data_IF_144669868948
#
_entry.id   IF_144669868948
#
_cell.length_a   1.000
_cell.length_b   1.000
_cell.length_c   1.000
_cell.angle_alpha   90.00
_cell.angle_beta   90.00
_cell.angle_gamma   90.00
#
_symmetry.space_group_name_H-M   'P 1'
#
loop_
_entity.id
_entity.type
_entity.pdbx_description
1 polymer ?
#
# COMPACT_ATOMS: atom_id res chain seq x y z
N UNK A 1 2.46 -13.05 9.70
CA UNK A 1 2.62 -12.30 8.61
C UNK A 1 1.64 -11.40 7.76
N UNK A 2 1.76 -10.19 7.89
CA UNK A 2 1.11 -9.18 7.26
C UNK A 2 1.24 -9.03 6.06
N UNK A 3 0.63 -9.09 5.25
CA UNK A 3 0.20 -8.66 3.45
C UNK A 3 1.52 -7.60 3.45
N UNK A 4 1.65 -6.49 4.39
CA UNK A 4 2.47 -5.23 4.10
C UNK A 4 3.83 -5.92 4.79
N UNK A 5 4.00 -7.23 5.15
CA UNK A 5 5.49 -7.38 5.40
C UNK A 5 5.96 -8.20 3.96
N UNK A 6 5.31 -8.42 2.88
CA UNK A 6 5.59 -8.50 1.85
C UNK A 6 6.28 -8.12 0.58
N UNK A 7 5.75 -6.65 1.23
CA UNK A 7 5.92 -5.41 0.42
C UNK A 7 7.67 -5.43 -0.54
N UNK A 8 7.89 -4.79 -1.67
CA UNK A 8 9.03 -4.63 -1.91
C UNK A 8 9.51 -3.14 -1.72
N UNK A 9 10.20 -2.65 -1.69
CA UNK A 9 10.65 -1.06 -1.73
C UNK A 9 11.51 -0.47 -1.66
N UNK A 10 12.82 -1.77 -1.97
CA UNK A 10 13.91 -1.60 -1.99
C UNK A 10 14.51 -2.05 -3.57
N UNK A 11 13.90 -2.06 -4.58
CA UNK A 11 13.95 -2.41 -5.73
C UNK A 11 15.40 -1.78 -5.97
N UNK A 12 16.19 -1.74 -7.17
CA UNK A 12 17.88 -1.19 -7.68
C UNK A 12 17.36 -1.18 -8.97
N UNK A 13 18.68 -0.11 -9.44
CA UNK A 13 18.68 -0.05 -10.87
C UNK A 13 19.49 -1.70 -11.24
N UNK A 14 20.13 -2.49 -10.57
CA UNK A 14 21.05 -3.99 -10.72
C UNK A 14 20.32 -4.81 -10.71
N UNK A 15 18.96 -4.61 -9.63
CA UNK A 15 17.72 -5.66 -9.51
C UNK A 15 17.28 -5.49 -11.13
N UNK A 16 16.83 -4.72 -11.89
CA UNK A 16 16.27 -4.44 -12.97
C UNK A 16 17.07 -4.93 -14.18
N UNK A 17 18.18 -4.50 -13.95
CA UNK A 17 19.65 -4.67 -14.74
C UNK A 17 20.06 -6.54 -15.47
N UNK A 18 19.88 -7.04 -14.13
CA UNK A 18 19.91 -8.69 -13.75
C UNK A 18 18.50 -9.34 -14.14
N UNK A 19 17.56 -8.55 -13.89
CA UNK A 19 16.13 -9.70 -14.08
C UNK A 19 15.89 -10.15 -12.68
N UNK A 20 16.39 -9.71 -11.97
CA UNK A 20 16.25 -10.41 -10.04
C UNK A 20 14.58 -10.78 -10.30
N UNK A 21 14.32 -11.65 -9.33
CA UNK A 21 12.88 -11.56 -8.88
C UNK A 21 11.77 -9.96 -9.19
N UNK A 22 12.63 -9.49 -7.92
CA UNK A 22 12.16 -7.77 -7.37
C UNK A 22 12.17 -6.88 -8.77
N UNK A 23 13.21 -7.27 -9.47
CA UNK A 23 13.43 -6.27 -10.54
C UNK A 23 12.71 -5.99 -11.84
N UNK A 24 11.42 -7.54 -11.67
CA UNK A 24 10.48 -7.12 -12.36
C UNK A 24 9.45 -7.03 -11.99
N UNK A 25 8.52 -6.12 -12.52
CA UNK A 25 7.04 -6.05 -12.06
C UNK A 25 6.09 -6.58 -12.68
N UNK A 26 5.81 -8.31 -12.22
CA UNK A 26 4.70 -9.33 -12.59
C UNK A 26 3.53 -9.00 -11.99
N UNK A 27 2.83 -10.19 -12.14
CA UNK A 27 1.38 -10.53 -11.89
C UNK A 27 1.81 -10.79 -10.30
N UNK A 28 2.11 -11.43 -9.79
CA UNK A 28 2.40 -11.62 -8.41
C UNK A 28 2.90 -10.12 -7.88
N UNK A 29 3.12 -8.92 -8.08
CA UNK A 29 3.58 -7.42 -7.36
C UNK A 29 2.25 -6.94 -7.51
N UNK A 30 1.71 -7.05 -8.86
CA UNK A 30 0.27 -6.41 -8.75
C UNK A 30 -0.71 -6.88 -8.03
N UNK A 31 -1.05 -8.43 -7.63
CA UNK A 31 -1.93 -9.54 -7.23
C UNK A 31 -1.44 -9.14 -5.46
N UNK A 32 -0.43 -8.88 -4.76
CA UNK A 32 0.19 -8.46 -3.83
C UNK A 32 0.11 -6.66 -3.69
N UNK A 33 0.35 -6.11 -3.95
CA UNK A 33 -0.29 -4.65 -3.99
C UNK A 33 -1.93 -4.68 -3.82
N UNK A 34 -2.57 -5.14 -4.74
CA UNK A 34 -3.98 -5.35 -4.77
C UNK A 34 -4.56 -5.61 -3.44
N UNK A 35 -4.03 -6.86 -2.73
CA UNK A 35 -3.69 -7.53 -1.52
C UNK A 35 -3.89 -6.32 -0.52
N UNK A 36 -2.90 -5.79 -0.48
CA UNK A 36 -2.67 -4.67 0.62
C UNK A 36 -3.16 -3.67 0.39
N UNK A 37 -3.71 -3.22 -0.81
CA UNK A 37 -4.75 -2.02 -0.41
C UNK A 37 -5.83 -2.28 -0.03
N UNK A 38 -6.47 -3.79 -0.30
CA UNK A 38 -7.62 -3.94 -0.02
C UNK A 38 -7.00 -4.11 1.94
N UNK A 39 -6.24 -4.51 2.30
CA UNK A 39 -6.07 -5.15 3.99
C UNK A 39 -5.82 -3.87 4.65
N UNK A 40 -5.35 -2.49 4.13
CA UNK A 40 -5.05 -1.01 4.77
C UNK A 40 -6.85 -0.70 4.71
N UNK A 41 -7.33 -0.50 3.53
CA UNK A 41 -8.40 -0.26 3.22
C UNK A 41 -10.07 -0.89 4.29
N UNK A 42 -9.39 -2.21 4.75
CA UNK A 42 -10.11 -3.03 5.75
C UNK A 42 -9.83 -2.25 6.89
N UNK A 43 -8.59 -2.07 7.21
CA UNK A 43 -8.71 -1.26 8.67
C UNK A 43 -8.62 -0.02 8.79
N UNK A 44 -8.81 1.14 7.70
CA UNK A 44 -9.42 2.50 7.63
C UNK A 44 -10.50 2.21 7.36
N UNK A 45 -11.14 1.48 7.01
CA UNK A 45 -13.12 1.41 6.94
C UNK A 45 -13.12 1.00 8.61
N UNK A 46 -13.08 0.24 9.52
CA UNK A 46 -12.95 -0.17 10.85
C UNK A 46 -12.54 1.08 11.45
N UNK A 47 -12.18 1.86 11.32
CA UNK A 47 -11.26 2.88 12.29
C UNK A 47 -12.57 4.46 11.97
N UNK A 48 -13.49 4.56 10.92
CA UNK A 48 -14.37 4.98 10.30
C UNK A 48 -13.77 5.82 9.23
N UNK A 49 -12.76 5.34 8.32
CA UNK A 49 -12.38 6.34 7.67
C UNK A 49 -13.11 6.08 6.51
N UNK A 50 -13.67 7.00 5.36
CA UNK A 50 -14.64 6.32 4.31
C UNK A 50 -13.34 6.39 3.25
N UNK A 51 -13.39 5.37 2.41
CA UNK A 51 -12.54 4.39 1.78
C UNK A 51 -13.15 3.83 1.04
N UNK A 52 -13.61 3.93 -0.46
CA UNK A 52 -13.87 2.95 -1.25
C UNK A 52 -12.87 2.48 -2.04
N UNK A 53 -13.00 1.08 -2.46
CA UNK A 53 -11.71 0.35 -3.38
C UNK A 53 -12.60 -0.64 -4.21
N UNK A 54 -12.33 -0.21 -5.43
CA UNK A 54 -12.80 -1.72 -6.51
C UNK A 54 -11.93 -2.67 -6.79
N UNK A 55 -12.50 -4.04 -6.82
CA UNK A 55 -11.88 -5.42 -6.60
C UNK A 55 -11.35 -5.40 -8.23
N UNK A 56 -10.06 -5.69 -8.70
CA UNK A 56 -9.14 -6.31 -9.50
C UNK A 56 -9.66 -7.44 -10.02
N UNK A 57 -9.20 -8.08 -11.22
CA UNK A 57 -8.78 -9.49 -11.49
C UNK A 57 -7.69 -10.05 -10.60
N UNK A 58 -7.61 -11.35 -10.50
CA UNK A 58 -6.78 -12.20 -10.54
C UNK A 58 -5.53 -11.73 -11.17
N UNK A 59 -4.56 -11.09 -11.12
CA UNK A 59 -3.17 -11.33 -12.47
C UNK A 59 -2.45 -12.80 -12.61
N UNK A 60 -2.60 -12.92 -13.92
CA UNK A 60 -1.77 -14.04 -14.44
C UNK A 60 -0.48 -13.53 -15.06
N UNK A 61 0.40 -14.46 -15.94
CA UNK A 61 1.28 -13.87 -16.59
C UNK A 61 1.21 -14.16 -17.73
N UNK A 62 0.16 -14.26 -18.13
CA UNK A 62 -0.64 -14.19 -19.80
C UNK A 62 -1.37 -13.43 -19.66
N UNK A 63 -2.09 -12.92 -18.33
CA UNK A 63 -2.83 -11.41 -18.80
C UNK A 63 -1.83 -9.99 -19.41
N UNK A 64 -2.53 -9.78 -20.39
CA UNK A 64 -2.16 -8.37 -20.50
C UNK A 64 -2.56 -7.23 -20.10
N UNK A 65 -2.42 -5.91 -18.99
CA UNK A 65 -3.10 -5.26 -18.61
C UNK A 65 -3.50 -4.02 -19.64
N UNK A 66 -4.91 -4.12 -19.52
CA UNK A 66 -5.61 -2.71 -20.44
C UNK A 66 -4.80 -1.42 -19.21
N UNK A 67 -5.43 -0.18 -20.11
CA UNK A 67 -5.50 0.66 -19.63
C UNK A 67 -6.75 1.31 -18.36
N UNK A 68 -7.41 1.04 -18.87
CA UNK A 68 -8.98 0.96 -17.66
C UNK A 68 -8.60 0.19 -16.60
N UNK A 69 -7.68 -1.11 -16.23
CA UNK A 69 -7.34 -1.79 -14.91
C UNK A 69 -6.51 -1.17 -14.42
N UNK A 70 -5.20 -0.66 -14.80
CA UNK A 70 -3.95 -0.22 -14.15
C UNK A 70 -4.45 1.34 -13.72
N UNK A 71 -5.20 2.50 -14.27
CA UNK A 71 -5.90 3.44 -13.75
C UNK A 71 -6.72 3.00 -12.82
N UNK A 72 -7.70 2.40 -12.61
CA UNK A 72 -8.65 1.31 -11.55
C UNK A 72 -7.62 1.43 -10.43
N UNK A 73 -6.42 0.29 -10.40
CA UNK A 73 -5.33 0.24 -9.59
C UNK A 73 -5.14 0.73 -9.03
N UNK A 74 -4.00 2.39 -9.94
CA UNK A 74 -3.70 3.62 -9.04
C UNK A 74 -4.72 4.09 -8.16
N UNK A 75 -6.00 4.23 -9.10
CA UNK A 75 -7.07 4.68 -7.85
C UNK A 75 -7.82 4.45 -6.82
N UNK A 76 -7.80 3.21 -6.57
CA UNK A 76 -7.31 2.59 -5.60
C UNK A 76 -6.43 2.82 -4.37
N UNK A 77 -4.94 3.05 -4.83
CA UNK A 77 -3.68 3.20 -3.98
C UNK A 77 -4.32 4.76 -3.82
N UNK A 78 -4.62 5.64 -4.29
CA UNK A 78 -4.87 7.49 -4.04
C UNK A 78 -6.05 7.00 -3.31
N UNK A 79 -7.06 6.37 -3.40
CA UNK A 79 -8.04 6.33 -2.49
C UNK A 79 -7.79 5.87 -0.93
N UNK A 80 -6.66 4.96 -0.63
CA UNK A 80 -5.99 4.38 0.41
C UNK A 80 -5.43 5.75 0.74
N UNK A 81 -4.26 6.16 -0.01
CA UNK A 81 -3.58 7.43 0.46
C UNK A 81 -4.24 8.40 0.60
N UNK A 82 -4.99 8.83 0.17
CA UNK A 82 -5.80 10.66 0.45
C UNK A 82 -6.76 10.18 1.80
N UNK A 83 -7.39 8.84 2.26
CA UNK A 83 -8.16 8.80 3.08
C UNK A 83 -7.04 8.89 4.80
N UNK A 84 -5.93 8.50 4.42
CA UNK A 84 -4.95 8.77 5.99
C UNK A 84 -4.55 9.72 5.94
N UNK A 85 -3.77 10.31 7.72
CA UNK A 85 -2.99 10.84 7.19
C UNK A 85 -1.63 10.64 6.72
N UNK A 86 -0.68 11.32 6.25
CA UNK A 86 0.18 10.37 5.83
C UNK A 86 1.66 11.45 6.24
N UNK A 87 2.84 10.97 6.42
CA UNK A 87 3.98 11.03 7.00
C UNK A 87 4.90 11.95 5.89
N UNK A 88 5.54 13.00 6.50
CA UNK A 88 6.45 13.77 5.75
C UNK A 88 7.01 12.65 4.89
N UNK A 89 7.36 12.81 3.49
CA UNK A 89 8.09 11.80 2.33
C UNK A 89 7.53 10.64 1.98
N UNK A 90 6.29 10.98 2.59
CA UNK A 90 5.37 9.52 1.68
C UNK A 90 4.88 10.04 0.06
N UNK A 91 5.96 8.95 -0.30
CA UNK A 91 6.27 9.32 -1.99
C UNK A 91 4.30 9.77 -2.52
N UNK A 92 4.44 9.67 -3.69
CA UNK A 92 3.06 10.33 -4.69
C UNK A 92 2.87 9.02 -5.01
N UNK A 93 1.20 9.07 -5.47
CA UNK A 93 0.92 7.91 -6.18
C UNK A 93 1.29 8.26 -7.61
N UNK A 94 2.05 7.63 -8.42
CA UNK A 94 2.59 7.58 -10.11
C UNK A 94 1.12 7.95 -11.20
N UNK A 95 1.67 8.83 -11.46
CA UNK A 95 0.55 9.32 -12.33
C UNK A 95 -0.04 8.10 -13.26
N UNK A 96 0.64 7.16 -14.03
CA UNK A 96 0.58 5.95 -14.33
C UNK A 96 0.95 5.10 -14.70
N UNK A 97 0.90 3.88 -14.92
CA UNK A 97 2.15 2.78 -15.14
C UNK A 97 2.45 2.77 -16.86
N UNK A 98 2.52 3.79 -17.37
CA UNK A 98 3.27 3.51 -18.53
C UNK A 98 4.70 3.69 -18.16
N UNK A 99 5.64 2.78 -19.06
CA UNK A 99 6.93 3.01 -18.86
C UNK A 99 7.67 2.80 -17.26
N UNK A 100 6.39 2.01 -16.00
CA UNK A 100 6.68 2.10 -14.82
C UNK A 100 8.15 1.70 -14.62
N UNK A 101 8.89 2.62 -13.66
CA UNK A 101 10.32 2.74 -13.50
C UNK A 101 10.63 1.74 -12.03
N UNK A 102 11.54 1.43 -11.22
CA UNK A 102 11.74 0.72 -10.00
C UNK A 102 11.48 1.12 -9.14
N UNK A 103 11.75 2.76 -9.18
CA UNK A 103 11.41 3.99 -7.77
C UNK A 103 9.86 4.06 -7.87
N UNK A 104 9.27 4.39 -9.28
CA UNK A 104 7.71 4.23 -9.17
C UNK A 104 7.27 3.06 -8.73
N UNK A 105 7.66 1.71 -8.84
CA UNK A 105 7.57 0.59 -7.93
C UNK A 105 7.25 0.50 -6.64
N UNK A 106 8.46 1.18 -6.61
CA UNK A 106 8.76 1.09 -4.92
C UNK A 106 7.95 2.10 -4.25
N UNK A 107 7.65 2.91 -4.80
CA UNK A 107 6.95 4.46 -4.24
C UNK A 107 5.75 3.35 -3.58
N UNK A 108 4.55 3.26 -5.07
CA UNK A 108 4.03 2.33 -4.95
C UNK A 108 3.62 1.55 -3.64
N UNK A 109 4.42 0.55 -2.95
CA UNK A 109 4.61 -0.12 -2.34
C UNK A 109 4.61 0.22 -0.59
N UNK A 110 6.07 1.30 -0.78
CA UNK A 110 5.91 2.56 0.27
C UNK A 110 5.12 3.51 0.57
N UNK A 111 4.06 3.64 0.01
CA UNK A 111 2.90 4.13 0.61
C UNK A 111 2.00 3.35 1.16
N UNK A 112 1.85 2.09 0.88
CA UNK A 112 1.47 1.24 2.03
C UNK A 112 1.96 0.63 3.27
N UNK A 113 3.16 0.62 3.15
CA UNK A 113 4.08 0.43 4.43
C UNK A 113 3.47 1.63 5.13
N UNK A 114 3.84 3.42 4.75
CA UNK A 114 4.04 4.00 5.31
C UNK A 114 2.21 4.79 6.22
N UNK A 115 1.59 4.51 5.33
CA UNK A 115 -0.07 4.42 5.88
C UNK A 115 -0.19 3.22 6.94
N UNK A 116 0.02 1.69 6.89
CA UNK A 116 0.08 1.02 7.66
C UNK A 116 0.89 1.33 9.15
N UNK A 117 2.09 2.29 8.78
CA UNK A 117 3.04 2.33 10.26
C UNK A 117 2.05 3.78 10.69
N UNK A 118 1.50 4.38 10.17
CA UNK A 118 0.32 5.66 10.79
C UNK A 118 -0.89 4.80 11.25
N UNK A 119 -1.55 4.24 11.00
CA UNK A 119 -2.48 3.46 11.42
C UNK A 119 -1.97 2.43 12.79
N UNK A 120 -0.78 1.68 12.89
CA UNK A 120 -0.25 0.98 14.26
C UNK A 120 0.46 2.16 15.31
N UNK A 121 0.87 3.18 14.51
CA UNK A 121 1.09 4.58 15.50
C UNK A 121 -0.29 5.17 16.18
N UNK A 122 -1.58 5.32 15.63
CA UNK A 122 -3.05 5.31 16.06
C UNK A 122 -2.90 4.53 17.11
N UNK A 123 -2.74 3.59 16.51
CA UNK A 123 -3.87 2.28 17.70
C UNK A 123 -3.08 2.14 18.73
N UNK A 124 -1.66 2.19 18.68
CA UNK A 124 -0.85 2.49 20.06
C UNK A 124 -1.01 3.52 21.03
N UNK A 125 -1.29 4.78 19.95
CA UNK A 125 -1.45 5.97 20.91
C UNK A 125 -2.77 6.35 21.41
N UNK A 126 -4.24 5.30 20.96
CA UNK A 126 -5.60 5.38 21.98
C UNK A 126 -4.75 4.29 22.83
N UNK A 127 -4.39 2.95 22.65
CA UNK A 127 -4.42 2.38 24.20
C UNK A 127 -3.53 2.95 25.27
N UNK A 128 -2.74 3.45 25.08
CA UNK A 128 -1.64 4.43 25.64
C UNK A 128 -2.57 5.47 26.65
N UNK A 129 -3.52 5.60 25.88
CA UNK A 129 -4.58 6.93 26.15
C UNK A 129 -5.65 6.33 27.59
N UNK A 130 -5.60 5.39 27.19
CA UNK A 130 -7.03 4.17 27.42
C UNK A 130 -6.21 3.73 29.36
N UNK A 131 -5.23 3.62 29.37
CA UNK A 131 -4.51 2.62 30.21
C UNK A 131 -4.12 3.59 31.08
N UNK A 132 -3.64 5.07 31.47
CA UNK A 132 -3.92 5.89 32.11
C UNK A 132 -5.20 6.60 32.92
N UNK A 133 -6.44 6.35 32.43
CA UNK A 133 -7.62 6.68 32.91
C UNK A 133 -7.75 5.59 33.92
N UNK A 134 -6.91 4.71 34.14
CA UNK A 134 -7.85 3.00 35.08
C UNK A 134 -6.73 3.12 36.27
N UNK A 135 -6.19 3.60 37.05
CA UNK A 135 -5.20 3.60 37.21
C UNK A 135 -4.78 4.98 38.63
N UNK A 136 -6.06 6.09 38.83
CA UNK A 136 -5.88 6.98 40.12
C UNK A 136 -7.36 6.71 40.23
N UNK A 137 -7.73 6.26 41.28
CA UNK A 137 -8.41 5.97 42.92
C UNK A 137 -7.53 5.99 44.17
N UNK A 138 -7.03 6.70 44.60
CA UNK A 138 -6.25 6.86 45.45
C UNK A 138 -6.85 7.26 46.73
#
# INVERSE_FOLDING_TARGET
>A
MSIIDTLVTDRTYDDVRLLTEKGIYRAEDLNRVESAVKYIAGRLRERGYAVTTEDGPLWTEDDIPVLEQMSRYLDNLRAVRGAAPTLPGTPQVPPDMDMLTYREANDIEEILVNINRIMDNIEAAWMFSGEIYAGEIA
#
